data_IF_545279244874
#
_entry.id   IF_545279244874
#
_cell.length_a   1.000
_cell.length_b   1.000
_cell.length_c   1.000
_cell.angle_alpha   90.00
_cell.angle_beta   90.00
_cell.angle_gamma   90.00
#
_symmetry.space_group_name_H-M   'P 1'
#
loop_
_entity.id
_entity.type
_entity.pdbx_description
1 polymer ?
#
# COMPACT_ATOMS: atom_id res chain seq x y z
N UNK A 1 30.66 45.21 5.16
CA UNK A 1 31.18 44.49 3.48
C UNK A 1 30.72 42.91 4.10
N UNK A 2 29.44 42.35 3.68
CA UNK A 2 29.15 41.13 3.79
C UNK A 2 29.32 40.31 3.04
N UNK A 3 30.36 39.47 3.07
CA UNK A 3 30.61 37.93 1.64
C UNK A 3 29.99 37.35 2.01
N UNK A 4 29.01 36.75 1.74
CA UNK A 4 28.48 35.70 1.71
C UNK A 4 28.81 34.78 0.67
N UNK A 5 28.97 33.32 0.70
CA UNK A 5 28.83 32.38 -0.40
C UNK A 5 28.04 31.11 0.20
N UNK A 6 27.14 30.85 -0.40
CA UNK A 6 25.49 30.09 -0.67
C UNK A 6 25.77 28.99 -0.06
N UNK A 7 25.21 27.89 0.56
CA UNK A 7 24.92 26.64 0.36
C UNK A 7 25.05 25.81 -1.19
N UNK A 8 25.20 24.60 -1.41
CA UNK A 8 24.84 23.41 -2.23
C UNK A 8 26.00 23.04 -3.15
N UNK A 9 27.12 22.98 -2.85
CA UNK A 9 28.02 21.70 -3.97
C UNK A 9 29.15 21.27 -2.30
N UNK A 10 28.66 19.71 -2.25
CA UNK A 10 29.97 18.84 -2.04
C UNK A 10 29.49 17.71 -3.19
N UNK A 11 30.92 17.32 -3.80
CA UNK A 11 31.02 16.80 -4.87
C UNK A 11 30.92 15.24 -5.05
N UNK A 12 30.55 14.46 -5.79
CA UNK A 12 30.16 12.74 -6.29
C UNK A 12 31.27 11.93 -6.48
N UNK A 13 31.21 10.60 -5.44
CA UNK A 13 32.35 10.04 -6.16
C UNK A 13 31.18 8.87 -5.98
N UNK A 14 30.72 8.38 -7.27
CA UNK A 14 31.01 7.57 -8.57
C UNK A 14 30.44 5.94 -8.17
N UNK A 15 29.09 5.68 -8.06
CA UNK A 15 28.74 4.43 -8.47
C UNK A 15 27.58 4.59 -10.08
N UNK A 16 27.86 4.07 -11.16
CA UNK A 16 27.22 4.64 -12.20
C UNK A 16 26.32 4.79 -12.59
N UNK A 17 25.15 6.12 -12.74
CA UNK A 17 23.55 6.68 -12.84
C UNK A 17 24.28 7.51 -14.44
N UNK A 18 23.90 6.63 -15.22
CA UNK A 18 23.59 7.23 -16.50
C UNK A 18 22.17 8.53 -16.36
N UNK A 19 23.21 9.97 -15.99
CA UNK A 19 22.52 10.97 -16.10
C UNK A 19 21.67 11.79 -17.23
N UNK A 20 21.89 11.05 -18.33
CA UNK A 20 20.83 11.23 -19.38
C UNK A 20 19.53 10.91 -19.38
N UNK A 21 18.82 10.09 -18.81
CA UNK A 21 17.84 9.47 -19.10
C UNK A 21 16.45 10.51 -18.37
N UNK A 22 17.00 11.34 -18.32
CA UNK A 22 15.88 12.61 -17.47
C UNK A 22 15.79 14.30 -17.85
N UNK A 23 16.71 14.06 -18.95
CA UNK A 23 16.48 15.66 -19.68
C UNK A 23 14.90 15.46 -20.02
N UNK A 24 14.44 16.98 -20.10
CA UNK A 24 13.10 16.74 -20.66
C UNK A 24 13.44 17.34 -22.48
N UNK A 25 14.57 16.76 -23.14
CA UNK A 25 14.40 16.82 -24.73
C UNK A 25 13.96 15.79 -25.26
N UNK A 26 13.75 15.99 -26.51
CA UNK A 26 13.33 15.21 -27.49
C UNK A 26 14.10 14.26 -27.23
N UNK A 27 15.38 14.06 -26.99
CA UNK A 27 16.07 12.94 -27.35
C UNK A 27 16.31 12.06 -26.12
N UNK A 28 16.08 12.66 -24.06
CA UNK A 28 16.11 11.67 -23.39
C UNK A 28 14.24 11.21 -23.13
N UNK A 29 13.24 12.13 -24.07
CA UNK A 29 12.04 11.36 -24.09
C UNK A 29 12.04 9.71 -25.03
N UNK A 30 12.61 10.00 -26.26
CA UNK A 30 12.72 8.86 -26.94
C UNK A 30 13.42 7.91 -26.38
N UNK A 31 14.64 8.12 -25.50
CA UNK A 31 15.01 7.04 -24.89
C UNK A 31 14.53 6.10 -23.50
N UNK A 32 14.06 7.34 -22.96
CA UNK A 32 13.35 6.76 -21.99
C UNK A 32 11.82 6.38 -22.43
N UNK A 33 11.05 6.29 -23.64
CA UNK A 33 10.21 5.85 -23.83
C UNK A 33 10.81 4.36 -24.40
N UNK A 34 11.83 4.30 -24.94
CA UNK A 34 12.87 2.91 -25.65
C UNK A 34 13.20 2.06 -24.44
N UNK A 35 13.49 2.81 -23.43
CA UNK A 35 13.50 2.17 -22.38
C UNK A 35 12.89 1.19 -21.28
N UNK A 36 11.23 2.33 -21.28
CA UNK A 36 10.24 1.81 -20.71
C UNK A 36 9.68 0.40 -21.84
N UNK A 37 9.65 0.42 -23.01
CA UNK A 37 9.45 -0.33 -23.78
C UNK A 37 9.89 -1.69 -23.57
N UNK A 38 11.49 -1.59 -23.91
CA UNK A 38 12.07 -3.18 -23.00
C UNK A 38 11.80 -3.33 -21.89
N UNK A 39 11.36 -2.46 -20.84
CA UNK A 39 11.12 -3.04 -19.56
C UNK A 39 9.79 -3.62 -19.14
N UNK A 40 8.82 -3.39 -20.30
CA UNK A 40 7.70 -4.25 -20.59
C UNK A 40 7.52 -5.35 -20.69
N UNK A 41 9.08 -5.88 -21.67
CA UNK A 41 9.14 -6.97 -22.42
C UNK A 41 9.37 -6.65 -23.72
N UNK A 42 9.41 -5.72 -24.73
CA UNK A 42 9.86 -5.35 -26.09
C UNK A 42 8.80 -5.11 -26.86
N UNK A 43 8.76 -4.56 -27.56
CA UNK A 43 7.60 -4.50 -28.50
C UNK A 43 6.96 -5.63 -28.61
N UNK A 44 7.17 -7.09 -28.61
CA UNK A 44 6.83 -7.91 -29.05
C UNK A 44 5.83 -8.34 -27.68
N UNK A 45 6.21 -7.54 -26.53
CA UNK A 45 4.91 -7.93 -25.27
C UNK A 45 3.66 -6.52 -25.07
N UNK A 46 4.15 -5.76 -26.19
CA UNK A 46 3.46 -4.53 -25.93
C UNK A 46 2.06 -4.38 -27.22
N UNK A 47 1.33 -4.63 -26.78
CA UNK A 47 -0.32 -3.99 -27.65
C UNK A 47 -0.58 -3.00 -27.44
N UNK A 48 -0.79 -2.50 -26.84
CA UNK A 48 -1.85 -1.31 -26.56
C UNK A 48 -0.79 0.30 -25.66
N UNK A 49 -0.45 1.43 -26.08
CA UNK A 49 -0.29 2.61 -25.10
C UNK A 49 -1.18 3.19 -25.20
N UNK A 50 -1.76 3.76 -23.61
CA UNK A 50 -2.38 4.39 -23.66
C UNK A 50 -1.62 5.60 -22.35
N UNK A 51 -2.04 6.57 -22.16
CA UNK A 51 -1.62 7.37 -20.89
C UNK A 51 -2.66 8.31 -20.05
N UNK A 52 -2.43 9.03 -19.05
CA UNK A 52 -3.19 9.24 -18.25
C UNK A 52 -2.33 10.25 -17.37
N UNK A 53 -2.67 11.19 -16.82
CA UNK A 53 -1.84 12.83 -16.16
C UNK A 53 -0.89 12.44 -15.45
N UNK A 54 -0.76 11.06 -14.66
CA UNK A 54 0.18 10.29 -14.19
C UNK A 54 0.67 9.24 -14.42
N UNK A 55 -0.03 8.28 -15.65
CA UNK A 55 0.19 7.09 -15.46
C UNK A 55 -0.15 6.55 -16.95
N UNK A 56 0.85 5.43 -17.04
CA UNK A 56 1.02 5.03 -18.70
C UNK A 56 0.41 4.08 -18.55
N UNK A 57 -0.88 3.82 -19.33
CA UNK A 57 -2.08 2.40 -19.01
C UNK A 57 -1.35 1.85 -20.11
N UNK A 58 -0.65 0.39 -20.18
CA UNK A 58 -0.29 -0.59 -21.35
C UNK A 58 -0.98 -1.56 -21.14
N UNK A 59 -1.83 -2.34 -22.20
CA UNK A 59 -1.49 -3.56 -22.76
C UNK A 59 -0.33 -4.37 -23.05
N UNK A 60 -0.51 -5.07 -22.42
CA UNK A 60 0.83 -6.13 -23.03
C UNK A 60 -0.13 -8.07 -23.15
N UNK A 61 0.84 -8.50 -24.12
CA UNK A 61 0.66 -9.92 -24.22
C UNK A 61 0.88 -10.63 -22.64
N UNK A 62 1.81 -10.52 -22.35
CA UNK A 62 2.01 -11.34 -20.66
C UNK A 62 2.47 -10.47 -19.75
N UNK A 63 1.81 -9.70 -18.83
CA UNK A 63 2.24 -8.93 -17.30
C UNK A 63 3.44 -9.88 -16.73
N UNK A 64 3.65 -11.02 -16.82
CA UNK A 64 4.98 -11.86 -16.37
C UNK A 64 6.13 -11.28 -16.55
N UNK A 65 6.32 -11.03 -18.29
CA UNK A 65 7.22 -10.17 -18.99
C UNK A 65 7.82 -8.68 -18.50
N UNK A 66 6.44 -8.38 -17.68
CA UNK A 66 7.11 -7.09 -17.05
C UNK A 66 8.29 -6.88 -16.12
N UNK A 67 9.02 -5.98 -16.34
CA UNK A 67 9.87 -6.00 -15.25
C UNK A 67 9.88 -4.63 -14.57
N UNK A 68 9.08 -5.17 -13.55
CA UNK A 68 8.66 -3.98 -12.27
C UNK A 68 9.97 -3.30 -11.66
N UNK A 69 11.14 -3.74 -11.45
CA UNK A 69 12.66 -2.89 -10.89
C UNK A 69 12.96 -2.43 -12.06
N UNK A 70 13.11 -3.05 -13.35
CA UNK A 70 13.23 -1.70 -14.63
C UNK A 70 12.42 -0.50 -15.00
N UNK A 71 11.21 -0.49 -14.42
CA UNK A 71 10.23 0.06 -14.89
C UNK A 71 10.82 1.52 -13.59
N UNK A 72 10.84 0.74 -12.30
CA UNK A 72 11.10 1.91 -11.00
C UNK A 72 12.50 2.80 -11.31
N UNK A 73 13.74 1.82 -11.67
CA UNK A 73 14.64 2.39 -12.06
C UNK A 73 14.95 3.78 -12.89
N UNK A 74 13.61 3.27 -14.29
CA UNK A 74 13.66 4.67 -15.03
C UNK A 74 12.88 5.86 -14.22
N UNK A 75 12.70 6.00 -13.29
CA UNK A 75 11.86 6.58 -12.61
C UNK A 75 10.51 6.48 -12.88
N UNK A 76 9.74 5.57 -13.02
CA UNK A 76 8.37 5.14 -12.69
C UNK A 76 8.21 4.74 -10.94
N UNK A 77 7.11 5.46 -10.54
CA UNK A 77 7.24 5.51 -8.74
C UNK A 77 6.48 4.23 -8.73
N UNK A 78 5.90 3.71 -9.54
CA UNK A 78 5.30 2.02 -9.21
C UNK A 78 4.93 1.08 -10.55
N UNK A 79 4.45 0.56 -10.78
CA UNK A 79 3.68 -0.60 -11.05
C UNK A 79 3.25 -1.60 -11.18
N UNK A 80 1.91 -1.20 -11.68
CA UNK A 80 0.28 -1.98 -11.01
C UNK A 80 0.01 -2.80 -12.11
N UNK A 81 -0.17 -3.84 -11.83
CA UNK A 81 -0.82 -5.22 -12.63
C UNK A 81 -2.08 -5.59 -12.71
N UNK A 82 -3.21 -4.86 -13.47
CA UNK A 82 -4.61 -4.91 -12.71
C UNK A 82 -4.74 -6.70 -13.63
N UNK A 83 -4.20 -6.59 -14.31
CA UNK A 83 -4.32 -7.96 -14.92
C UNK A 83 -3.41 -8.40 -15.83
N UNK A 84 -3.15 -10.02 -16.36
CA UNK A 84 -2.37 -10.74 -17.42
C UNK A 84 -1.79 -9.89 -18.10
N UNK A 85 -2.67 -9.26 -19.27
CA UNK A 85 -2.53 -8.27 -20.38
C UNK A 85 -2.66 -6.82 -19.94
N UNK A 86 -3.10 -6.01 -18.33
CA UNK A 86 -2.83 -4.97 -18.65
C UNK A 86 -2.34 -4.12 -17.51
N UNK A 87 -1.39 -3.50 -17.46
CA UNK A 87 -0.69 -2.67 -16.51
C UNK A 87 -0.82 -1.38 -16.54
N UNK A 88 -0.48 -0.47 -15.33
CA UNK A 88 -0.51 1.09 -15.39
C UNK A 88 1.15 1.27 -14.68
N UNK A 89 1.68 2.24 -15.36
CA UNK A 89 3.41 2.50 -14.87
C UNK A 89 3.25 4.04 -14.27
N UNK A 90 3.46 4.49 -12.80
CA UNK A 90 3.27 5.54 -12.64
C UNK A 90 4.68 5.96 -12.60
N UNK A 91 4.07 7.09 -13.96
CA UNK A 91 5.62 8.23 -13.93
C UNK A 91 5.44 9.65 -14.08
N UNK A 92 4.29 9.82 -13.08
CA UNK A 92 4.43 10.90 -12.75
C UNK A 92 3.58 11.69 -14.22
N UNK A 93 3.98 13.12 -13.81
CA UNK A 93 3.28 14.21 -14.62
C UNK A 93 4.18 14.33 -16.37
N UNK A 94 4.57 13.26 -16.73
CA UNK A 94 5.47 13.17 -17.66
C UNK A 94 4.94 11.87 -18.61
N UNK A 95 3.82 10.96 -18.13
CA UNK A 95 2.82 10.09 -18.42
C UNK A 95 2.72 10.10 -19.78
N UNK A 96 1.96 11.51 -19.97
CA UNK A 96 1.44 12.01 -21.64
C UNK A 96 2.61 11.36 -22.62
N UNK A 97 3.72 12.18 -22.14
CA UNK A 97 4.36 12.52 -22.96
C UNK A 97 5.41 11.21 -23.46
N UNK A 98 5.41 10.62 -22.22
CA UNK A 98 6.49 9.16 -22.53
C UNK A 98 5.65 8.26 -23.46
N UNK A 99 3.81 8.26 -23.16
CA UNK A 99 2.93 7.54 -23.62
C UNK A 99 2.80 7.59 -25.46
N UNK A 100 3.38 9.30 -25.63
CA UNK A 100 3.49 9.89 -26.81
C UNK A 100 4.62 8.77 -27.63
N UNK A 101 5.55 9.37 -27.16
CA UNK A 101 6.68 8.72 -27.49
C UNK A 101 7.35 7.34 -27.87
N UNK A 102 6.60 6.41 -26.93
CA UNK A 102 6.75 5.19 -26.87
C UNK A 102 5.35 5.21 -28.05
N UNK A 103 4.36 5.65 -28.86
CA UNK A 103 3.72 5.33 -30.07
C UNK A 103 5.04 5.81 -31.02
N UNK A 104 5.40 6.67 -31.01
CA UNK A 104 6.89 6.93 -32.11
C UNK A 104 7.59 5.92 -32.17
N UNK A 105 8.26 5.63 -31.11
CA UNK A 105 9.57 4.80 -30.85
C UNK A 105 8.60 3.32 -31.64
N UNK A 106 7.87 2.45 -31.54
CA UNK A 106 7.12 1.61 -31.82
C UNK A 106 6.74 1.28 -33.20
N UNK A 107 6.13 2.68 -33.68
CA UNK A 107 6.26 2.64 -35.28
C UNK A 107 7.82 2.67 -36.13
N UNK A 108 9.36 3.52 -35.15
CA UNK A 108 10.08 3.33 -35.41
C UNK A 108 10.92 2.14 -36.30
N UNK A 109 10.82 1.21 -35.24
CA UNK A 109 11.24 -0.10 -34.85
C UNK A 109 11.24 -0.99 -33.79
N UNK A 110 11.45 -2.35 -34.41
CA UNK A 110 11.35 -3.14 -32.90
C UNK A 110 12.59 -3.16 -31.50
N UNK A 111 11.96 -3.29 -30.29
CA UNK A 111 12.96 -2.82 -29.43
C UNK A 111 12.34 -4.02 -28.76
N UNK A 112 14.00 -4.76 -28.41
CA UNK A 112 14.11 -5.69 -27.65
C UNK A 112 13.79 -5.45 -26.52
N UNK A 113 13.17 -6.90 -25.51
CA UNK A 113 12.96 -6.70 -24.28
C UNK A 113 14.58 -6.81 -23.28
N UNK A 114 14.23 -5.67 -21.92
CA UNK A 114 15.44 -6.31 -21.58
C UNK A 114 15.62 -7.47 -20.79
N UNK A 115 17.22 -7.92 -21.19
CA UNK A 115 17.33 -9.34 -20.64
C UNK A 115 17.15 -8.93 -19.01
N UNK A 116 16.61 -10.22 -18.60
CA UNK A 116 16.52 -10.77 -16.88
C UNK A 116 17.80 -11.12 -16.47
N UNK A 117 17.90 -10.93 -15.45
CA UNK A 117 19.25 -11.53 -14.91
C UNK A 117 18.19 -12.81 -13.96
N UNK A 118 19.01 -14.04 -14.04
CA UNK A 118 18.44 -15.13 -13.60
C UNK A 118 17.20 -15.53 -12.84
N UNK A 119 16.15 -15.95 -12.77
CA UNK A 119 15.21 -16.47 -11.63
C UNK A 119 16.03 -17.56 -11.46
N UNK A 120 15.76 -17.86 -9.82
CA UNK A 120 15.97 -19.05 -9.33
C UNK A 120 14.14 -18.95 -8.73
N UNK A 121 14.03 -19.86 -9.75
CA UNK A 121 12.51 -20.83 -8.92
C UNK A 121 12.85 -21.92 -8.04
N UNK A 122 12.09 -21.71 -7.44
CA UNK A 122 11.39 -23.13 -6.42
C UNK A 122 9.81 -22.83 -6.25
N UNK A 123 8.86 -23.53 -6.31
CA UNK A 123 7.14 -23.08 -6.07
C UNK A 123 7.26 -23.98 -5.07
N UNK A 124 6.33 -23.06 -3.83
CA UNK A 124 5.25 -24.23 -3.06
C UNK A 124 5.75 -25.12 -1.98
N UNK A 125 5.22 -23.80 -0.45
CA UNK A 125 5.32 -23.85 0.51
C UNK A 125 5.20 -22.36 1.60
N UNK A 126 4.24 -22.29 1.99
CA UNK A 126 3.43 -21.71 3.02
C UNK A 126 4.72 -21.33 3.97
N UNK A 127 5.36 -20.01 4.15
CA UNK A 127 6.35 -19.36 5.05
C UNK A 127 5.25 -18.77 6.31
N UNK A 128 5.35 -19.62 7.22
CA UNK A 128 4.76 -19.16 8.69
C UNK A 128 5.96 -18.20 8.59
N UNK A 129 4.99 -16.77 9.32
CA UNK A 129 5.79 -15.35 9.23
C UNK A 129 6.85 -15.52 10.84
N UNK A 130 7.99 -15.58 10.25
CA UNK A 130 9.29 -15.18 11.19
C UNK A 130 9.35 -14.15 11.38
N UNK A 131 9.33 -13.10 12.17
CA UNK A 131 9.43 -11.44 12.25
C UNK A 131 10.66 -10.77 11.78
N UNK A 132 10.52 -10.55 10.63
CA UNK A 132 12.02 -9.30 9.89
C UNK A 132 12.31 -8.56 10.97
N UNK A 133 12.97 -8.78 12.02
CA UNK A 133 13.82 -7.77 13.03
C UNK A 133 14.38 -6.47 12.17
N UNK A 134 14.25 -5.18 12.43
CA UNK A 134 14.54 -4.09 12.11
C UNK A 134 15.45 -4.17 13.57
N UNK A 135 16.78 -4.45 13.43
CA UNK A 135 17.38 -4.13 14.91
C UNK A 135 18.15 -3.23 14.95
N UNK A 136 17.01 -2.25 15.70
CA UNK A 136 17.78 -1.26 16.45
C UNK A 136 16.69 0.36 15.80
N UNK A 137 15.76 -0.27 15.03
CA UNK A 137 14.44 0.97 15.64
C UNK A 137 13.31 0.60 17.18
N UNK A 138 13.29 1.96 17.21
CA UNK A 138 12.73 2.01 18.66
C UNK A 138 11.23 1.82 18.27
N UNK A 139 10.36 1.31 19.20
CA UNK A 139 9.15 0.96 19.57
C UNK A 139 8.64 2.42 19.50
N UNK A 140 7.63 3.00 18.87
CA UNK A 140 6.92 3.96 18.53
C UNK A 140 5.77 3.90 19.83
N UNK A 141 4.75 2.66 19.07
CA UNK A 141 3.67 2.56 19.46
C UNK A 141 3.60 0.56 19.95
N UNK A 142 2.65 -0.01 20.26
CA UNK A 142 2.44 -1.33 20.58
C UNK A 142 0.52 -1.30 20.52
N UNK A 143 0.11 -1.74 19.29
CA UNK A 143 -1.21 -2.10 18.95
C UNK A 143 -1.85 -3.47 19.82
N UNK A 144 -3.07 -3.57 20.48
CA UNK A 144 -3.55 -4.62 20.81
C UNK A 144 -4.41 -5.12 19.53
N UNK A 145 -5.15 -6.07 19.53
CA UNK A 145 -6.11 -6.36 18.67
C UNK A 145 -7.27 -5.42 18.89
N UNK A 146 -8.09 -4.77 18.33
CA UNK A 146 -9.23 -4.12 18.60
C UNK A 146 -10.91 -5.24 18.49
N UNK A 147 -10.39 -6.67 17.96
CA UNK A 147 -11.47 -7.00 17.89
C UNK A 147 -11.18 -8.35 18.33
N UNK A 148 -11.49 -9.47 18.74
CA UNK A 148 -11.59 -10.82 18.54
C UNK A 148 -11.85 -11.74 17.66
N UNK A 149 -11.02 -12.87 17.28
CA UNK A 149 -11.50 -13.05 15.93
C UNK A 149 -10.27 -13.87 15.39
N UNK A 150 -10.28 -14.46 14.33
CA UNK A 150 -8.99 -14.51 13.18
C UNK A 150 -8.25 -14.14 12.95
N UNK A 151 -6.71 -13.82 12.61
CA UNK A 151 -6.08 -12.76 11.76
C UNK A 151 -6.06 -13.40 10.25
N UNK A 152 -6.53 -12.21 9.73
CA UNK A 152 -6.42 -12.43 8.10
C UNK A 152 -5.36 -11.17 7.52
N UNK A 153 -4.03 -11.93 6.40
CA UNK A 153 -3.47 -11.05 5.89
C UNK A 153 -4.15 -9.46 5.00
N UNK A 154 -3.39 -8.77 5.36
CA UNK A 154 -4.56 -7.37 5.05
C UNK A 154 -4.38 -7.87 2.92
N UNK A 155 -3.50 -8.39 2.50
CA UNK A 155 -3.88 -8.65 0.76
C UNK A 155 -4.78 -9.82 1.08
N UNK A 156 -5.55 -10.41 1.39
CA UNK A 156 -6.44 -11.60 1.37
C UNK A 156 -7.50 -10.74 1.71
N UNK A 157 -7.40 -9.48 1.93
CA UNK A 157 -8.97 -8.67 2.29
C UNK A 157 -9.93 -8.86 0.71
N UNK A 158 -11.16 -8.69 0.96
CA UNK A 158 -11.38 -8.62 -0.38
C UNK A 158 -12.48 -7.55 -0.75
N UNK A 159 -10.81 -6.01 -0.97
CA UNK A 159 -11.58 -5.19 -1.20
C UNK A 159 -9.78 -4.49 -1.41
N UNK A 160 -9.60 -3.24 -2.81
CA UNK A 160 -8.42 -3.30 -3.37
C UNK A 160 -7.64 -2.11 -2.75
N UNK A 161 -8.46 -1.28 -2.01
CA UNK A 161 -8.11 -0.14 -1.32
C UNK A 161 -7.21 -0.46 0.36
N UNK A 162 -7.88 -1.61 0.78
CA UNK A 162 -6.77 -2.49 1.95
C UNK A 162 -6.23 -3.01 1.41
N UNK A 163 -6.26 -4.03 0.51
CA UNK A 163 -5.18 -5.05 0.18
C UNK A 163 -3.97 -4.79 -0.37
N UNK A 164 -4.18 -3.25 -1.27
CA UNK A 164 -3.10 -2.75 -1.87
C UNK A 164 -2.24 -1.88 -0.63
N UNK A 165 -2.66 -2.02 0.10
CA UNK A 165 -2.26 -0.65 1.35
C UNK A 165 -2.40 0.30 0.97
N UNK A 166 -2.91 0.80 -0.34
CA UNK A 166 -3.19 2.04 -0.34
C UNK A 166 -4.19 3.39 0.55
N UNK A 167 -4.66 2.72 1.73
CA UNK A 167 -5.39 2.89 3.04
C UNK A 167 -4.28 3.27 4.15
N UNK A 168 -3.38 2.36 4.03
CA UNK A 168 -2.38 1.81 5.37
C UNK A 168 -1.99 0.47 5.36
N UNK A 169 -1.01 0.60 6.81
CA UNK A 169 -0.27 -0.90 6.19
C UNK A 169 -0.78 -1.52 7.46
N UNK A 170 -1.10 -2.89 7.63
CA UNK A 170 -1.55 -3.08 8.94
C UNK A 170 -2.16 -4.72 8.50
N UNK A 171 -3.32 -4.64 9.20
CA UNK A 171 -3.67 -6.27 9.08
C UNK A 171 -5.14 -6.42 9.01
N UNK A 172 -5.96 -7.71 9.32
CA UNK A 172 -7.17 -8.04 9.05
C UNK A 172 -7.01 -8.84 10.47
N UNK A 173 -8.55 -8.60 10.61
CA UNK A 173 -9.01 -9.27 11.56
C UNK A 173 -10.64 -10.00 11.07
N UNK A 174 -10.55 -11.12 11.24
CA UNK A 174 -12.04 -11.94 11.15
C UNK A 174 -12.72 -11.86 11.82
N UNK A 175 -14.12 -11.11 12.68
CA UNK A 175 -14.67 -11.02 14.28
C UNK A 175 -15.03 -12.86 14.31
N UNK A 176 -14.75 -12.70 15.80
CA UNK A 176 -15.85 -14.05 16.76
C UNK A 176 -16.33 -13.28 17.64
N UNK A 177 -16.22 -12.12 18.25
CA UNK A 177 -17.19 -11.35 18.78
C UNK A 177 -18.14 -10.05 19.10
N UNK A 178 -18.63 -9.43 19.49
CA UNK A 178 -19.27 -8.36 18.75
C UNK A 178 -19.29 -6.84 19.69
N UNK A 179 -18.22 -7.18 20.20
CA UNK A 179 -17.29 -5.84 21.21
C UNK A 179 -15.98 -5.70 20.47
N UNK A 180 -16.24 -4.44 19.73
CA UNK A 180 -14.92 -3.69 19.63
C UNK A 180 -14.31 -2.88 19.74
N UNK A 181 -13.14 -2.78 20.46
CA UNK A 181 -12.33 -1.72 21.54
C UNK A 181 -11.41 -1.30 21.01
N UNK A 182 -11.05 -0.25 21.31
CA UNK A 182 -10.08 0.82 21.17
C UNK A 182 -7.96 -0.23 21.24
N UNK A 183 -7.94 -0.01 20.13
CA UNK A 183 -6.32 -0.76 20.30
C UNK A 183 -5.78 -0.07 20.66
N UNK A 184 -5.23 0.99 20.83
CA UNK A 184 -4.22 1.86 21.82
C UNK A 184 -4.69 2.86 22.79
N UNK A 185 -3.87 3.65 23.50
CA UNK A 185 -4.67 4.72 24.42
C UNK A 185 -4.52 5.80 22.90
N UNK A 186 -5.58 6.77 22.99
CA UNK A 186 -5.89 7.96 21.82
C UNK A 186 -7.04 8.86 21.90
N UNK A 187 -6.83 9.45 21.49
CA UNK A 187 -8.46 10.19 21.17
C UNK A 187 -9.48 9.45 19.60
N UNK A 188 -10.45 9.22 20.60
CA UNK A 188 -11.54 8.61 18.44
C UNK A 188 -11.57 10.49 17.57
N UNK A 189 -10.79 10.53 17.49
CA UNK A 189 -11.01 11.57 16.02
C UNK A 189 -11.83 11.49 14.99
N UNK A 190 -12.90 10.21 14.58
CA UNK A 190 -13.65 10.17 13.95
C UNK A 190 -14.55 8.92 13.78
N UNK A 191 -16.11 8.83 14.03
CA UNK A 191 -16.58 7.28 13.82
C UNK A 191 -17.61 7.90 12.75
N UNK A 192 -17.70 7.04 11.47
CA UNK A 192 -18.13 6.90 10.26
C UNK A 192 -19.55 7.15 10.59
N UNK A 193 -20.42 7.82 9.78
CA UNK A 193 -22.12 7.46 10.11
C UNK A 193 -22.97 6.55 10.43
N UNK A 194 -22.33 5.62 9.59
CA UNK A 194 -23.20 4.19 9.89
C UNK A 194 -22.23 3.52 10.34
N UNK A 195 -21.08 3.65 11.52
CA UNK A 195 -20.94 3.30 12.93
C UNK A 195 -20.10 2.15 12.62
N UNK A 196 -19.59 1.76 11.01
CA UNK A 196 -19.21 0.39 10.74
C UNK A 196 -17.52 0.67 10.81
N UNK A 197 -17.20 2.02 10.77
CA UNK A 197 -15.78 2.24 10.88
C UNK A 197 -15.31 3.22 12.06
N UNK A 198 -13.95 3.62 12.52
CA UNK A 198 -13.35 5.15 13.76
C UNK A 198 -11.83 5.03 13.43
N UNK A 199 -11.86 6.19 13.38
CA UNK A 199 -10.24 6.20 13.19
C UNK A 199 -9.78 6.71 15.05
N UNK A 200 -8.90 6.27 15.56
CA UNK A 200 -8.06 6.46 16.64
C UNK A 200 -6.82 7.36 16.48
N UNK A 201 -5.93 8.57 16.77
CA UNK A 201 -5.22 9.15 16.30
C UNK A 201 -4.56 8.79 18.41
N UNK A 202 -3.43 7.82 18.10
CA UNK A 202 -2.82 7.67 19.16
C UNK A 202 -1.80 8.73 19.71
N UNK A 203 -1.48 8.79 21.24
CA UNK A 203 -0.90 10.06 22.05
C UNK A 203 0.95 9.93 20.82
N UNK A 204 0.82 9.22 20.52
CA UNK A 204 2.24 9.04 19.63
C UNK A 204 1.77 9.61 18.06
N UNK A 205 0.81 9.86 17.65
CA UNK A 205 0.71 10.05 16.38
C UNK A 205 0.18 9.57 15.52
N UNK A 206 0.36 8.24 15.77
CA UNK A 206 -0.33 6.94 14.85
C UNK A 206 -1.79 7.08 14.63
N UNK A 207 -1.92 7.56 13.47
CA UNK A 207 -3.46 7.46 13.02
C UNK A 207 -3.80 6.12 12.65
N UNK A 208 -5.12 5.25 13.68
CA UNK A 208 -5.21 4.16 13.05
C UNK A 208 -6.90 3.99 12.79
N UNK A 209 -6.92 3.46 11.76
CA UNK A 209 -8.84 3.15 11.27
C UNK A 209 -8.36 1.67 11.24
N UNK A 210 -9.95 1.51 12.42
CA UNK A 210 -10.33 0.38 12.38
C UNK A 210 -12.03 0.00 11.24
N UNK A 211 -11.81 -0.93 10.54
CA UNK A 211 -12.76 -0.99 10.03
C UNK A 211 -13.51 -1.81 10.03
N UNK A 212 -14.95 -2.24 10.20
CA UNK A 212 -15.74 -3.64 10.33
C UNK A 212 -15.94 -4.03 8.97
N UNK A 213 -15.78 -5.11 8.13
CA UNK A 213 -16.21 -5.62 6.86
C UNK A 213 -15.95 -5.21 6.05
N UNK A 214 -16.84 -5.29 4.97
CA UNK A 214 -15.74 -4.33 3.51
C UNK A 214 -17.43 -4.24 2.66
N UNK A 215 -17.43 -3.19 2.48
CA UNK A 215 -18.90 -2.68 2.15
C UNK A 215 -19.76 -2.22 2.60
N UNK A 216 -19.80 -2.37 4.68
CA UNK A 216 -20.79 -2.53 5.74
C UNK A 216 -21.08 -1.19 5.26
N UNK A 217 -20.99 -0.20 4.60
CA UNK A 217 -21.58 1.35 4.28
C UNK A 217 -22.78 1.25 4.19
N UNK A 218 -23.09 0.22 3.05
CA UNK A 218 -24.61 0.27 2.39
C UNK A 218 -25.65 -0.75 3.58
N UNK A 219 -25.46 -0.90 4.68
CA UNK A 219 -25.85 -1.38 6.04
C UNK A 219 -26.54 -0.14 6.27
N UNK A 220 -26.56 1.02 6.11
CA UNK A 220 -26.88 2.40 6.85
C UNK A 220 -27.18 2.26 8.41
N UNK A 221 -25.93 1.62 8.65
CA UNK A 221 -25.46 1.30 10.35
C UNK A 221 -26.15 0.53 11.02
N UNK A 222 -27.03 -0.47 10.42
CA UNK A 222 -27.87 -1.63 10.64
C UNK A 222 -26.60 -2.59 11.52
N UNK A 223 -26.66 -3.23 12.92
CA UNK A 223 -25.93 -4.04 13.33
C UNK A 223 -24.97 -3.14 13.78
N UNK A 224 -24.67 -2.24 13.89
CA UNK A 224 -23.83 -1.61 15.06
C UNK A 224 -24.51 -0.96 15.71
N UNK A 225 -23.81 -0.65 16.93
CA UNK A 225 -24.26 -0.08 17.97
C UNK A 225 -22.87 0.92 18.97
N UNK A 226 -22.69 2.12 18.59
CA UNK A 226 -21.87 3.39 19.11
C UNK A 226 -21.87 3.25 20.87
N UNK A 227 -20.99 3.32 21.44
CA UNK A 227 -20.56 3.23 23.02
C UNK A 227 -20.29 4.76 23.02
N UNK A 228 -18.78 5.19 22.08
CA UNK A 228 -18.41 6.59 22.59
C UNK A 228 -18.62 7.79 21.80
N UNK A 229 -18.60 8.43 22.03
CA UNK A 229 -18.39 9.53 20.97
C UNK A 229 -16.87 10.26 20.53
N UNK A 230 -17.28 11.10 19.56
CA UNK A 230 -15.91 11.65 18.42
C UNK A 230 -15.27 12.42 19.48
N UNK A 231 -14.52 12.80 19.69
CA UNK A 231 -13.29 13.38 20.40
C UNK A 231 -13.01 12.61 22.06
N UNK A 232 -13.76 11.76 22.09
CA UNK A 232 -13.54 10.88 23.76
C UNK A 232 -11.79 10.24 23.76
N UNK A 233 -11.39 10.42 24.57
CA UNK A 233 -10.15 10.16 24.95
C UNK A 233 -10.31 8.74 25.44
N UNK A 234 -9.89 7.41 25.46
CA UNK A 234 -9.60 5.97 25.23
C UNK A 234 -8.73 5.45 26.11
N UNK A 235 -8.81 4.47 26.25
CA UNK A 235 -7.61 3.30 26.59
C UNK A 235 -7.64 2.24 25.79
N UNK A 236 -6.50 1.52 25.72
CA UNK A 236 -5.97 0.14 25.30
C UNK A 236 -7.76 -1.01 25.70
N UNK A 237 -8.42 -1.26 24.95
CA UNK A 237 -9.14 -2.58 25.38
C UNK A 237 -10.75 -1.62 25.57
N UNK A 238 -10.97 -0.44 25.94
CA UNK A 238 -12.02 0.35 25.77
C UNK A 238 -13.28 -0.49 25.09
N UNK A 239 -14.31 -0.07 25.13
CA UNK A 239 -15.29 -0.76 24.13
C UNK A 239 -15.53 0.57 23.66
N UNK A 240 -15.96 0.57 22.31
CA UNK A 240 -16.01 1.94 21.23
C UNK A 240 -17.08 1.61 20.31
N UNK A 241 -17.85 0.08 20.00
CA UNK A 241 -18.36 -0.21 18.98
C UNK A 241 -19.11 -1.95 19.82
N UNK A 242 -20.43 -1.86 19.42
CA UNK A 242 -20.79 -3.13 19.72
C UNK A 242 -21.69 -3.42 18.49
N UNK A 243 -21.26 -4.85 17.88
CA UNK A 243 -21.60 -5.28 16.35
C UNK A 243 -22.83 -6.58 16.71
N UNK A 244 -23.46 -6.35 15.63
CA UNK A 244 -24.54 -8.11 15.52
C UNK A 244 -23.97 -8.45 14.41
N UNK A 245 -23.38 -9.70 14.86
CA UNK A 245 -22.76 -10.74 14.19
C UNK A 245 -23.57 -11.03 13.49
N UNK A 246 -24.50 -12.21 14.08
CA UNK A 246 -25.61 -12.54 13.16
C UNK A 246 -26.22 -11.70 12.02
N UNK A 247 -26.20 -10.22 12.09
CA UNK A 247 -27.25 -10.01 11.01
C UNK A 247 -25.96 -9.35 10.13
N UNK A 248 -24.48 -9.12 10.83
CA UNK A 248 -23.65 -8.66 9.92
C UNK A 248 -22.99 -9.72 8.55
N UNK A 249 -22.90 -10.82 9.14
CA UNK A 249 -22.34 -12.18 8.60
C UNK A 249 -23.68 -12.67 7.64
N UNK A 250 -24.51 -12.05 7.75
CA UNK A 250 -25.89 -12.18 6.72
C UNK A 250 -25.89 -11.56 5.36
N UNK A 251 -25.56 -10.15 6.21
CA UNK A 251 -26.08 -9.70 5.10
C UNK A 251 -24.63 -8.40 4.65
N UNK A 252 -23.91 -8.23 5.13
CA UNK A 252 -22.36 -7.94 4.72
C UNK A 252 -21.61 -8.90 3.59
N UNK A 253 -20.90 -8.12 2.95
CA UNK A 253 -20.03 -8.65 2.06
C UNK A 253 -18.96 -9.60 2.07
N UNK A 254 -18.53 -8.50 2.91
CA UNK A 254 -17.22 -9.83 4.35
C UNK A 254 -17.19 -9.35 5.10
N UNK A 255 -17.33 -10.00 6.38
CA UNK A 255 -16.61 -9.30 7.95
C UNK A 255 -15.28 -9.66 7.97
N UNK A 256 -14.45 -9.59 7.28
CA UNK A 256 -13.14 -9.33 7.54
C UNK A 256 -13.08 -7.61 7.63
N UNK A 257 -12.50 -7.64 8.97
CA UNK A 257 -12.33 -6.31 9.41
C UNK A 257 -10.85 -5.69 9.34
N UNK A 258 -10.22 -4.84 8.66
CA UNK A 258 -9.14 -4.36 8.83
C UNK A 258 -8.85 -3.10 9.95
N UNK A 259 -7.43 -3.48 9.88
CA UNK A 259 -6.91 -2.50 11.09
C UNK A 259 -5.44 -1.92 10.63
N UNK A 260 -5.41 -0.55 10.18
CA UNK A 260 -4.34 0.00 9.57
C UNK A 260 -4.01 1.38 10.27
N UNK A 261 -3.02 1.36 9.93
CA UNK A 261 -1.91 2.97 10.18
C UNK A 261 -1.91 3.53 8.78
N UNK A 262 -2.89 4.54 9.17
CA UNK A 262 -3.17 5.01 7.41
C UNK A 262 -2.22 6.27 7.19
N UNK A 263 -1.42 6.38 8.44
CA UNK A 263 0.11 7.19 8.16
C UNK A 263 1.21 6.38 8.46
N UNK A 264 1.32 5.31 8.68
CA UNK A 264 2.35 4.20 8.22
C UNK A 264 3.69 4.83 7.61
N UNK A 265 3.57 5.86 6.10
CA UNK A 265 4.63 6.01 5.27
C UNK A 265 5.23 7.60 6.60
N UNK A 266 4.80 7.80 7.79
CA UNK A 266 5.59 8.70 8.75
C UNK A 266 6.52 7.69 9.58
N UNK A 267 6.53 6.19 9.44
CA UNK A 267 7.29 5.65 10.07
C UNK A 267 8.03 4.56 9.31
N UNK A 268 9.27 4.13 9.99
CA UNK A 268 9.48 2.89 9.33
C UNK A 268 9.76 1.91 9.26
N UNK A 269 8.52 0.91 9.96
CA UNK A 269 8.26 0.02 9.89
C UNK A 269 6.82 -0.40 10.64
N UNK A 270 6.11 -1.41 10.23
CA UNK A 270 4.95 -1.73 10.64
C UNK A 270 5.53 -3.72 10.87
N UNK A 271 5.95 -4.32 12.32
CA UNK A 271 6.02 -4.93 12.82
C UNK A 271 4.78 -6.33 13.24
N UNK A 272 4.37 -6.90 12.06
CA UNK A 272 2.83 -7.91 12.53
C UNK A 272 3.61 -9.03 13.63
N UNK A 273 2.48 -8.85 14.78
CA UNK A 273 2.83 -9.56 15.97
C UNK A 273 2.02 -10.61 15.78
N UNK A 274 0.81 -10.11 15.85
CA UNK A 274 -0.43 -11.26 16.00
C UNK A 274 -0.55 -12.71 14.27
N UNK A 275 -0.46 -13.53 15.13
CA UNK A 275 -1.14 -14.59 14.01
C UNK A 275 -2.12 -15.68 14.80
N UNK A 276 -2.80 -16.14 14.17
CA UNK A 276 -3.52 -17.32 14.10
C UNK A 276 -4.91 -16.59 15.15
N UNK A 277 -5.42 -16.94 16.19
CA UNK A 277 -6.41 -16.24 16.53
C UNK A 277 -5.65 -14.70 18.29
N UNK A 278 -6.65 -14.40 17.76
CA UNK A 278 -6.65 -13.13 18.86
C UNK A 278 -7.65 -12.82 19.67
N UNK A 279 -6.99 -12.20 20.63
CA UNK A 279 -8.65 -11.66 21.94
C UNK A 279 -8.81 -9.55 21.87
N UNK A 280 -9.80 -9.42 21.72
CA UNK A 280 -9.87 -8.36 21.60
C UNK A 280 -9.03 -7.48 23.20
N UNK A 281 -8.46 -6.34 22.90
CA UNK A 281 -7.79 -5.53 24.36
C UNK A 281 -6.41 -6.05 24.79
N UNK A 282 -6.51 -7.59 24.42
CA UNK A 282 -5.58 -8.54 25.49
C UNK A 282 -4.07 -8.85 24.51
N UNK A 283 -4.35 -9.51 22.59
CA UNK A 283 -3.89 -9.78 21.77
C UNK A 283 -2.96 -8.74 21.20
N UNK A 284 -0.93 -8.44 21.26
CA UNK A 284 -1.10 -7.58 20.33
C UNK A 284 -1.08 -8.25 18.57
N UNK A 285 -1.16 -6.99 18.11
CA UNK A 285 -1.52 -7.10 16.93
C UNK A 285 -0.20 -6.93 15.94
N UNK A 286 0.33 -5.38 16.23
CA UNK A 286 1.37 -5.37 15.35
C UNK A 286 2.32 -4.15 16.38
N UNK A 287 3.52 -3.74 15.94
CA UNK A 287 4.33 -2.77 16.73
C UNK A 287 4.68 -1.76 15.58
N UNK A 288 4.42 -0.12 16.22
CA UNK A 288 5.13 0.94 15.33
C UNK A 288 6.04 0.99 15.39
N UNK A 289 7.33 1.12 14.68
CA UNK A 289 8.93 1.48 14.60
C UNK A 289 8.94 2.77 14.15
N UNK A 290 9.98 3.29 14.99
CA UNK A 290 10.31 5.26 14.16
C UNK A 290 10.75 5.07 13.57
N UNK A 291 11.41 6.13 13.01
CA UNK A 291 12.59 6.92 12.27
C UNK A 291 13.78 6.89 12.71
#
# INVERSE_FOLDING_TARGET
MFNLKTPGREDKAADVVTEEANSNTEEGLTQLATSYIAAVGGTDNLKAIDACITRLRLTVGDSAKVNDAACKRLGASGVVKLNKQTIQVIVGAKAESIGDEMKKVVTRGPVAAAAAAPAGNVATAAPAAKPQAVANAKTVESLVSPITGDVVALEQVPDEAFASKAVGDGIAVKPTSNIVVAPAAGTVVKIFNTNHAFCLETNNGAEIVVHMGIDTVALEGKGFKRLVEEGTDVKAGEPILEMDLDFLNANARSMISPVVCSNSDDYSALVILASGKVVAGQTPLYEIKGK
#
